data_IF_979488045801
#
_entry.id   IF_979488045801
#
_cell.length_a   1.000
_cell.length_b   1.000
_cell.length_c   1.000
_cell.angle_alpha   90.00
_cell.angle_beta   90.00
_cell.angle_gamma   90.00
#
_symmetry.space_group_name_H-M   'P 1'
#
loop_
_entity.id
_entity.type
_entity.pdbx_description
1 polymer ?
#
# COMPACT_ATOMS: atom_id res chain seq x y z
N UNK A 1 42.08 3.23 -7.78
CA UNK A 1 42.33 3.06 -6.73
C UNK A 1 41.71 4.05 -5.88
N UNK A 2 42.63 5.56 -6.06
CA UNK A 2 42.11 6.66 -4.73
C UNK A 2 40.30 6.93 -5.18
N UNK A 3 40.05 7.39 -6.57
CA UNK A 3 38.78 7.42 -6.96
C UNK A 3 37.77 6.31 -6.89
N UNK A 4 38.55 5.01 -7.80
CA UNK A 4 37.49 4.50 -7.81
C UNK A 4 36.98 3.51 -6.41
N UNK A 5 37.58 3.06 -5.51
CA UNK A 5 37.38 2.63 -4.18
C UNK A 5 37.45 3.76 -3.23
N UNK A 6 36.35 4.99 -3.39
CA UNK A 6 36.64 5.95 -2.40
C UNK A 6 35.32 5.63 -1.35
N UNK A 7 34.32 4.69 -1.83
CA UNK A 7 33.17 4.68 -1.26
C UNK A 7 33.26 3.50 -0.16
N UNK A 8 34.22 2.69 -0.69
CA UNK A 8 34.36 1.30 0.16
C UNK A 8 35.63 1.85 1.49
N UNK A 9 36.63 3.15 1.12
CA UNK A 9 37.27 3.80 2.29
C UNK A 9 36.20 4.70 3.64
N UNK A 10 35.15 5.16 2.41
CA UNK A 10 34.14 5.69 3.40
C UNK A 10 33.79 5.02 4.31
N UNK A 11 32.91 4.17 3.75
CA UNK A 11 32.39 3.09 4.22
C UNK A 11 32.96 1.97 5.72
N UNK A 12 34.23 1.93 5.41
CA UNK A 12 35.57 1.23 6.48
C UNK A 12 35.61 2.37 6.98
N UNK A 13 36.10 3.62 7.30
CA UNK A 13 36.33 4.70 8.33
C UNK A 13 34.93 5.16 9.08
N UNK A 14 33.97 5.16 8.18
CA UNK A 14 32.68 5.27 9.42
C UNK A 14 32.38 4.47 9.90
N UNK A 15 32.44 2.81 9.84
CA UNK A 15 32.38 1.66 10.26
C UNK A 15 33.35 1.65 11.47
N UNK A 16 34.54 2.21 11.70
CA UNK A 16 36.03 1.70 12.73
C UNK A 16 34.83 2.99 13.60
N UNK A 17 34.51 4.50 12.94
CA UNK A 17 34.22 5.55 14.08
C UNK A 17 32.86 4.87 14.81
N UNK A 18 32.28 4.26 14.16
CA UNK A 18 31.14 3.54 15.09
C UNK A 18 31.29 2.68 15.62
N UNK A 19 32.54 2.53 15.75
CA UNK A 19 32.55 1.14 16.60
C UNK A 19 32.20 0.01 15.86
N UNK A 20 31.82 -0.32 14.31
CA UNK A 20 31.07 -1.20 14.02
C UNK A 20 32.20 -2.06 12.43
N UNK A 21 32.76 -3.04 12.67
CA UNK A 21 33.60 -3.47 11.94
C UNK A 21 32.64 -4.04 10.57
N UNK A 22 32.79 -3.62 9.32
CA UNK A 22 32.07 -3.92 7.96
C UNK A 22 32.70 -4.72 7.17
N UNK A 23 32.38 -5.28 6.38
CA UNK A 23 33.03 -6.06 4.97
C UNK A 23 33.71 -4.83 3.97
N UNK A 24 33.94 -3.97 4.47
CA UNK A 24 34.40 -3.02 4.05
C UNK A 24 35.88 -2.40 4.37
N UNK A 25 36.15 -2.84 5.55
CA UNK A 25 37.68 -3.09 6.05
C UNK A 25 38.59 -3.57 5.84
N UNK A 26 38.37 -5.17 5.75
CA UNK A 26 39.33 -5.81 5.26
C UNK A 26 39.90 -5.61 4.06
N UNK A 27 38.70 -5.45 2.60
CA UNK A 27 38.63 -4.77 1.75
C UNK A 27 39.48 -3.76 1.33
N UNK A 28 39.31 -2.72 1.89
CA UNK A 28 40.36 -1.62 1.92
C UNK A 28 41.55 -2.03 2.54
N UNK A 29 41.78 -2.62 3.56
CA UNK A 29 43.17 -3.01 3.81
C UNK A 29 43.86 -3.85 2.88
N UNK A 30 43.22 -5.06 2.25
CA UNK A 30 43.77 -5.63 0.97
C UNK A 30 43.99 -4.54 -0.31
N UNK A 31 42.92 -3.90 -0.44
CA UNK A 31 43.31 -2.64 -1.76
C UNK A 31 44.36 -2.16 -1.16
N UNK A 32 44.88 -1.38 -0.04
CA UNK A 32 46.14 -0.52 0.52
C UNK A 32 46.86 -1.08 0.71
N UNK A 33 47.04 -2.79 0.72
CA UNK A 33 48.23 -3.45 1.08
C UNK A 33 48.86 -3.80 -0.32
N UNK A 34 48.15 -4.16 -1.08
CA UNK A 34 48.31 -4.92 -2.17
C UNK A 34 48.84 -3.35 -3.29
N UNK A 35 48.45 -2.09 -3.08
CA UNK A 35 48.75 -1.25 -3.81
C UNK A 35 50.57 -0.63 -3.20
N UNK A 36 50.52 -0.62 -1.93
CA UNK A 36 51.56 -0.11 -1.63
C UNK A 36 52.93 -1.27 -2.18
N UNK A 37 52.50 -2.36 -1.90
CA UNK A 37 53.17 -3.49 -2.25
C UNK A 37 53.69 -3.47 -3.59
N UNK A 38 52.67 -3.78 -4.54
CA UNK A 38 52.95 -3.39 -5.90
C UNK A 38 53.62 -2.57 -6.72
N UNK A 39 53.74 -1.05 -5.39
CA UNK A 39 54.10 0.44 -5.82
C UNK A 39 55.91 -0.27 -5.52
N UNK A 40 56.19 -0.72 -4.76
CA UNK A 40 57.17 -1.41 -4.01
C UNK A 40 58.13 -2.16 -4.69
N UNK A 41 57.33 -3.10 -5.30
CA UNK A 41 58.08 -4.30 -6.21
C UNK A 41 58.38 -3.28 -7.58
N UNK A 42 57.23 -2.13 -7.98
CA UNK A 42 57.60 -2.19 -9.53
C UNK A 42 58.75 -0.43 -9.11
N UNK A 43 58.82 0.01 -8.00
CA UNK A 43 59.95 1.33 -7.61
C UNK A 43 61.22 0.38 -7.39
N UNK A 44 61.46 -0.94 -7.08
CA UNK A 44 62.49 -1.36 -6.72
C UNK A 44 62.96 -2.58 -7.66
N UNK A 45 62.10 -2.70 -8.64
CA UNK A 45 62.64 -3.36 -9.95
C UNK A 45 62.71 -5.31 -9.39
N UNK A 46 62.11 -5.34 -8.14
CA UNK A 46 62.00 -6.73 -7.35
C UNK A 46 61.13 -7.89 -7.77
N UNK A 47 60.27 -7.09 -8.97
CA UNK A 47 58.73 -8.06 -9.45
C UNK A 47 57.76 -7.37 -10.11
N UNK A 48 57.35 -7.54 -10.99
CA UNK A 48 56.40 -7.11 -11.79
C UNK A 48 54.59 -6.58 -11.23
N UNK A 49 54.58 -6.83 -9.79
CA UNK A 49 53.61 -6.20 -8.86
C UNK A 49 52.47 -6.72 -9.20
N UNK A 50 51.69 -6.63 -8.81
CA UNK A 50 50.33 -7.12 -8.99
C UNK A 50 48.81 -5.97 -8.90
N UNK A 51 49.04 -5.08 -9.83
CA UNK A 51 48.08 -3.97 -10.38
C UNK A 51 46.73 -4.48 -11.28
N UNK A 52 47.29 -5.44 -12.06
CA UNK A 52 46.41 -6.44 -12.30
C UNK A 52 45.24 -7.03 -11.56
N UNK A 53 45.69 -7.18 -11.17
CA UNK A 53 44.82 -7.93 -9.89
C UNK A 53 44.29 -7.17 -9.19
N UNK A 54 44.77 -5.97 -8.57
CA UNK A 54 43.91 -5.14 -7.72
C UNK A 54 42.94 -4.29 -8.64
N UNK A 55 43.08 -3.89 -9.88
CA UNK A 55 42.28 -3.47 -10.88
C UNK A 55 41.09 -4.42 -11.19
N UNK A 56 41.16 -5.66 -11.49
CA UNK A 56 40.29 -6.73 -11.34
C UNK A 56 39.66 -7.00 -9.71
N UNK A 57 39.69 -6.83 -8.72
CA UNK A 57 38.95 -6.73 -7.94
C UNK A 57 38.07 -5.87 -7.62
N UNK A 58 39.09 -4.24 -7.58
CA UNK A 58 38.08 -3.29 -7.98
C UNK A 58 37.24 -2.94 -8.65
N UNK A 59 37.25 -3.38 -9.91
CA UNK A 59 36.55 -3.93 -10.86
C UNK A 59 35.14 -4.90 -10.58
N UNK A 60 35.16 -6.06 -10.27
CA UNK A 60 34.47 -6.65 -9.72
C UNK A 60 33.46 -6.49 -8.47
N UNK A 61 34.48 -5.51 -7.75
CA UNK A 61 33.54 -4.96 -6.72
C UNK A 61 32.41 -3.77 -7.15
N UNK A 62 33.01 -2.94 -7.78
CA UNK A 62 32.51 -1.88 -8.82
C UNK A 62 30.86 -2.62 -9.33
N UNK A 63 31.05 -3.55 -10.08
CA UNK A 63 30.33 -4.21 -10.76
C UNK A 63 28.99 -4.39 -9.52
N UNK A 64 29.79 -5.24 -9.03
CA UNK A 64 28.34 -5.85 -7.55
C UNK A 64 27.74 -4.68 -7.12
N UNK A 65 28.40 -3.41 -6.79
CA UNK A 65 27.85 -2.47 -6.31
C UNK A 65 26.78 -1.39 -7.30
N UNK A 66 27.08 -1.79 -8.81
CA UNK A 66 26.63 -0.75 -9.49
C UNK A 66 24.93 -2.14 -9.59
N UNK A 67 25.34 -3.06 -9.52
CA UNK A 67 24.14 -4.09 -9.76
C UNK A 67 23.22 -3.86 -8.58
N UNK A 68 23.58 -3.65 -7.70
CA UNK A 68 22.79 -3.79 -6.49
C UNK A 68 22.09 -2.25 -6.41
N UNK A 69 22.65 -1.00 -6.64
CA UNK A 69 22.07 0.37 -6.76
C UNK A 69 21.00 0.13 -8.02
N UNK A 70 21.33 -0.43 -9.06
CA UNK A 70 19.81 -0.27 -9.67
C UNK A 70 18.91 -1.45 -9.51
N UNK A 71 19.42 -2.60 -8.37
CA UNK A 71 17.83 -3.48 -7.68
C UNK A 71 17.08 -2.24 -6.82
N UNK A 72 18.31 -1.94 -6.43
CA UNK A 72 17.85 -0.75 -5.22
C UNK A 72 16.54 0.35 -6.02
N UNK A 73 17.33 0.93 -6.84
CA UNK A 73 16.46 1.79 -7.03
C UNK A 73 14.96 1.53 -8.36
N UNK A 74 14.94 0.30 -8.96
CA UNK A 74 13.97 -1.04 -9.18
C UNK A 74 13.09 -0.49 -8.11
N UNK A 75 14.01 -1.18 -6.67
CA UNK A 75 12.96 -1.48 -5.54
C UNK A 75 12.27 -0.52 -4.61
N UNK A 76 13.21 1.09 -5.40
CA UNK A 76 12.43 2.56 -4.80
C UNK A 76 11.45 2.93 -5.24
N UNK A 77 10.83 2.35 -6.30
CA UNK A 77 9.87 2.93 -6.50
C UNK A 77 8.06 2.33 -5.93
N UNK A 78 7.65 3.38 -5.63
CA UNK A 78 5.99 3.38 -5.36
C UNK A 78 6.19 3.88 -3.76
N UNK A 79 6.77 4.36 -3.35
CA UNK A 79 6.42 5.33 -1.98
C UNK A 79 5.69 6.36 -2.17
N UNK A 80 5.21 7.15 -2.65
CA UNK A 80 5.35 8.61 -2.86
C UNK A 80 3.32 8.25 -2.95
N UNK A 81 2.44 8.44 -2.24
CA UNK A 81 1.29 8.62 -1.84
C UNK A 81 0.78 9.92 -2.85
N UNK A 82 1.66 10.64 -3.64
CA UNK A 82 1.53 11.97 -4.74
C UNK A 82 0.98 11.58 -5.54
N UNK A 83 1.32 9.92 -5.58
CA UNK A 83 0.70 9.77 -7.21
C UNK A 83 -1.29 9.33 -7.32
N UNK A 84 -1.42 9.30 -5.58
CA UNK A 84 -2.97 9.36 -5.24
C UNK A 84 -3.58 11.06 -5.31
N UNK A 85 -2.56 12.32 -5.31
CA UNK A 85 -3.25 13.32 -4.89
C UNK A 85 -3.22 14.23 -6.51
N UNK A 86 -3.95 14.79 -6.67
CA UNK A 86 -4.23 15.91 -7.92
C UNK A 86 -2.55 16.45 -8.00
N UNK A 87 -2.46 16.51 -9.68
CA UNK A 87 -1.30 17.32 -10.11
C UNK A 87 -1.62 18.66 -9.38
N UNK A 88 -2.47 19.54 -9.78
CA UNK A 88 -2.93 20.99 -9.18
C UNK A 88 -4.12 20.87 -8.54
N UNK A 89 -4.56 22.37 -7.91
CA UNK A 89 -5.78 22.56 -7.09
C UNK A 89 -6.26 23.79 -7.70
N UNK A 90 -7.59 24.30 -7.46
CA UNK A 90 -7.85 25.44 -7.48
C UNK A 90 -8.10 26.31 -6.63
N UNK A 91 -7.31 27.38 -6.63
CA UNK A 91 -7.00 28.40 -5.71
C UNK A 91 -8.05 29.25 -6.24
N UNK A 92 -9.35 30.05 -4.45
CA UNK A 92 -9.72 31.06 -4.68
C UNK A 92 -9.14 32.27 -4.12
N UNK A 93 -9.19 33.12 -5.30
CA UNK A 93 -8.35 34.36 -4.76
C UNK A 93 -8.99 35.71 -5.07
N UNK A 94 -9.01 37.13 -4.60
CA UNK A 94 -9.44 38.50 -4.36
C UNK A 94 -9.81 38.60 -6.22
N UNK A 95 -8.80 37.95 -6.63
CA UNK A 95 -8.72 38.34 -8.42
C UNK A 95 -9.34 37.21 -9.09
N UNK A 96 -9.91 35.83 -8.46
CA UNK A 96 -10.83 34.75 -9.02
C UNK A 96 -10.04 33.88 -9.15
N UNK A 97 -10.42 32.59 -9.64
CA UNK A 97 -10.14 31.21 -9.60
C UNK A 97 -8.74 30.87 -10.33
N UNK A 98 -7.74 30.39 -9.75
CA UNK A 98 -6.57 29.93 -10.50
C UNK A 98 -5.86 28.46 -9.95
N UNK A 99 -5.37 27.84 -11.19
CA UNK A 99 -4.87 26.76 -11.23
C UNK A 99 -3.76 27.05 -10.70
N UNK A 100 -3.38 26.26 -9.33
CA UNK A 100 -1.82 26.23 -8.63
C UNK A 100 -1.21 25.06 -8.43
N UNK A 101 -0.55 24.66 -8.59
CA UNK A 101 0.68 23.09 -8.53
C UNK A 101 0.51 22.69 -7.09
N UNK A 102 0.33 21.53 -6.89
CA UNK A 102 -0.19 21.01 -5.59
C UNK A 102 1.06 21.56 -4.48
N UNK A 103 2.26 20.95 -4.88
CA UNK A 103 3.35 21.75 -4.35
C UNK A 103 3.56 23.17 -3.94
N UNK A 104 2.10 24.12 -4.51
CA UNK A 104 2.74 25.47 -4.12
C UNK A 104 1.31 25.93 -3.32
N UNK A 105 0.73 24.86 -2.69
CA UNK A 105 -0.51 24.76 -1.79
C UNK A 105 0.59 25.25 -0.35
N UNK A 106 -0.18 26.42 0.34
CA UNK A 106 0.24 26.68 1.35
C UNK A 106 -1.01 26.75 2.40
N UNK A 107 -0.59 26.77 3.87
CA UNK A 107 -1.96 27.24 5.00
C UNK A 107 -2.21 28.44 4.80
N UNK A 108 -3.48 28.78 4.86
CA UNK A 108 -4.10 29.82 4.66
C UNK A 108 -4.99 29.85 3.42
N UNK A 109 -4.47 29.06 2.56
CA UNK A 109 -4.84 29.02 0.89
C UNK A 109 -5.92 28.54 1.17
N UNK A 110 -7.27 29.28 0.15
CA UNK A 110 -8.69 28.84 -0.10
C UNK A 110 -8.81 28.39 -1.19
N UNK A 111 -9.44 26.96 -1.12
CA UNK A 111 -9.13 25.86 -2.58
C UNK A 111 -10.92 25.58 -2.88
N UNK A 112 -10.96 25.84 -4.23
CA UNK A 112 -12.44 24.91 -4.49
C UNK A 112 -12.54 23.54 -5.03
N UNK A 113 -13.23 22.40 -4.46
CA UNK A 113 -13.16 21.23 -4.68
C UNK A 113 -14.79 21.24 -4.71
N UNK A 114 -14.65 20.91 -6.41
CA UNK A 114 -15.81 20.41 -7.34
C UNK A 114 -15.77 19.12 -6.85
N UNK A 115 -17.16 18.33 -7.24
CA UNK A 115 -18.16 17.08 -7.49
C UNK A 115 -16.88 16.27 -7.70
N UNK A 116 -16.35 15.35 -6.85
CA UNK A 116 -15.87 13.56 -6.70
C UNK A 116 -14.38 14.30 -6.45
N UNK A 117 -13.97 15.72 -6.81
CA UNK A 117 -12.68 16.38 -6.54
C UNK A 117 -11.76 15.47 -5.18
N UNK A 118 -10.54 15.25 -4.86
CA UNK A 118 -10.03 14.79 -3.64
C UNK A 118 -9.85 15.89 -3.20
N UNK A 119 -9.76 16.04 -1.65
CA UNK A 119 -9.34 16.89 -0.94
C UNK A 119 -7.53 16.76 -0.18
N UNK A 120 -6.80 17.86 -1.13
CA UNK A 120 -5.30 17.18 -0.94
C UNK A 120 -4.89 17.56 0.22
N UNK A 121 -5.62 18.60 1.15
CA UNK A 121 -5.03 18.49 2.39
C UNK A 121 -5.89 18.96 3.59
N UNK A 122 -5.26 18.79 4.95
CA UNK A 122 -6.52 19.03 5.71
C UNK A 122 -7.05 20.70 5.85
N UNK A 123 -8.38 20.90 5.75
CA UNK A 123 -9.08 22.34 5.69
C UNK A 123 -10.12 22.03 6.17
N UNK A 124 -10.35 23.56 6.53
CA UNK A 124 -11.95 23.68 6.95
C UNK A 124 -12.51 24.28 6.20
N UNK A 125 -13.39 23.48 6.23
CA UNK A 125 -15.46 24.21 5.63
C UNK A 125 -15.55 25.75 5.61
N UNK A 126 -15.57 26.32 4.46
CA UNK A 126 -15.43 27.85 4.72
C UNK A 126 -16.95 27.97 3.87
N UNK A 127 -17.42 27.12 3.10
CA UNK A 127 -18.55 27.50 2.05
C UNK A 127 -19.10 26.57 1.30
N UNK A 128 -20.54 25.92 1.36
CA UNK A 128 -21.38 24.91 0.51
C UNK A 128 -21.69 23.87 1.05
N UNK A 129 -22.47 22.73 0.85
CA UNK A 129 -22.91 21.70 1.51
C UNK A 129 -21.62 20.64 1.49
N UNK A 130 -20.93 20.32 2.45
CA UNK A 130 -20.46 19.12 2.10
C UNK A 130 -20.22 17.65 2.59
N UNK A 131 -20.04 16.67 1.85
CA UNK A 131 -20.44 15.39 1.81
C UNK A 131 -18.93 14.72 1.44
N UNK A 132 -18.30 14.35 2.41
CA UNK A 132 -17.20 13.62 2.22
C UNK A 132 -17.02 12.02 1.99
N UNK A 133 -17.22 11.48 1.11
CA UNK A 133 -16.57 10.20 0.66
C UNK A 133 -15.35 9.55 1.49
N UNK A 134 -15.14 8.94 2.28
CA UNK A 134 -13.64 8.52 2.86
C UNK A 134 -13.32 7.32 2.19
N UNK A 135 -14.54 6.46 1.14
CA UNK A 135 -14.08 5.41 1.31
C UNK A 135 -12.32 4.67 0.60
N UNK A 136 -11.58 5.76 0.34
CA UNK A 136 -10.03 5.69 -0.33
C UNK A 136 -9.76 5.75 1.06
N UNK A 137 -10.08 5.84 2.08
CA UNK A 137 -9.18 6.15 3.66
C UNK A 137 -9.44 4.98 4.43
N UNK A 138 -11.09 4.73 4.42
CA UNK A 138 -11.78 3.68 5.32
C UNK A 138 -12.09 2.66 5.05
N UNK A 139 -12.33 2.53 3.49
CA UNK A 139 -13.53 1.57 2.86
C UNK A 139 -14.36 1.87 3.08
N UNK A 140 -14.88 2.59 3.45
CA UNK A 140 -16.90 3.17 3.87
C UNK A 140 -17.09 3.69 2.70
N UNK A 141 -17.96 3.18 2.04
CA UNK A 141 -18.52 4.57 1.17
C UNK A 141 -19.94 5.43 1.90
N UNK A 142 -20.26 5.56 2.84
CA UNK A 142 -20.90 6.25 2.96
C UNK A 142 -20.73 7.85 3.09
N UNK A 143 -21.00 9.05 2.24
CA UNK A 143 -20.41 10.07 2.43
C UNK A 143 -20.70 10.73 3.81
N UNK A 144 -19.93 11.30 4.55
CA UNK A 144 -19.97 11.91 5.96
C UNK A 144 -20.42 13.50 5.64
N UNK A 145 -21.25 13.70 6.19
CA UNK A 145 -21.43 15.57 5.84
C UNK A 145 -20.99 16.31 7.31
N UNK A 146 -20.54 17.04 6.13
CA UNK A 146 -19.65 18.10 7.34
C UNK A 146 -20.62 19.40 7.38
N UNK A 147 -20.48 20.42 8.71
CA UNK A 147 -20.76 21.93 8.65
C UNK A 147 -19.74 22.97 8.15
N UNK A 148 -19.97 23.99 8.30
CA UNK A 148 -19.37 25.03 8.21
C UNK A 148 -18.71 25.27 9.21
N UNK A 149 -17.37 25.26 9.21
CA UNK A 149 -16.46 25.73 10.45
C UNK A 149 -15.59 23.98 10.71
N UNK A 150 -16.34 22.91 10.23
CA UNK A 150 -15.83 21.83 10.65
C UNK A 150 -14.51 21.15 9.40
N UNK A 151 -13.70 20.73 10.72
CA UNK A 151 -12.27 20.05 9.86
C UNK A 151 -12.66 18.93 8.91
N UNK A 152 -11.90 18.98 7.90
CA UNK A 152 -11.88 17.82 6.58
C UNK A 152 -10.67 17.59 6.45
N UNK A 153 -10.46 16.26 6.26
CA UNK A 153 -9.32 15.45 6.20
C UNK A 153 -9.27 15.73 4.81
N UNK A 154 -7.74 15.53 4.21
CA UNK A 154 -7.24 15.11 3.14
C UNK A 154 -7.76 13.42 3.24
N UNK A 155 -7.66 13.17 1.75
CA UNK A 155 -8.25 11.85 1.26
C UNK A 155 -9.62 11.89 1.14
N UNK A 156 -10.39 12.32 1.44
CA UNK A 156 -11.76 12.56 1.34
C UNK A 156 -12.43 12.93 -0.24
N UNK A 157 -13.20 12.37 -0.98
CA UNK A 157 -14.03 13.10 -2.23
C UNK A 157 -15.01 13.97 -1.72
N UNK A 158 -15.45 15.01 -2.22
CA UNK A 158 -16.43 16.04 -2.25
C UNK A 158 -17.55 15.00 -3.35
N UNK A 159 -18.84 15.02 -2.19
CA UNK A 159 -19.74 14.00 -3.38
C UNK A 159 -20.93 15.55 -3.38
N UNK A 160 -21.41 15.81 -4.66
CA UNK A 160 -22.51 16.76 -4.80
C UNK A 160 -21.97 18.11 -5.10
N UNK A 161 -22.50 19.52 -4.78
CA UNK A 161 -22.10 20.63 -5.04
C UNK A 161 -20.35 21.11 -4.69
N UNK A 162 -19.99 21.78 -5.49
CA UNK A 162 -18.88 22.64 -4.67
C UNK A 162 -18.95 23.09 -3.36
N UNK A 163 -17.49 22.86 -2.87
CA UNK A 163 -17.18 23.34 -1.68
C UNK A 163 -15.91 24.44 -1.57
N UNK A 164 -16.22 25.39 -0.57
CA UNK A 164 -14.58 26.13 -0.47
C UNK A 164 -13.93 25.64 0.90
N UNK A 165 -13.03 25.08 1.03
CA UNK A 165 -12.05 24.97 1.89
C UNK A 165 -10.78 25.81 2.36
N UNK A 166 -10.26 26.23 3.53
CA UNK A 166 -9.35 26.71 3.84
C UNK A 166 -8.01 26.03 4.53
N UNK A 167 -7.54 25.53 3.91
CA UNK A 167 -6.01 24.85 4.26
C UNK A 167 -5.49 25.22 5.55
N UNK A 168 -5.31 24.07 6.73
CA UNK A 168 -4.97 24.16 7.94
C UNK A 168 -3.66 23.61 7.74
N UNK A 169 -3.31 22.61 7.49
CA UNK A 169 -2.16 21.74 7.04
C UNK A 169 -1.49 21.62 5.81
N UNK A 170 -0.29 21.96 5.76
CA UNK A 170 0.14 21.02 4.27
C UNK A 170 0.08 19.76 3.75
N UNK A 171 -0.05 19.35 2.72
CA UNK A 171 -0.03 18.08 2.22
C UNK A 171 0.54 16.66 2.71
N UNK A 172 2.15 17.50 3.82
CA UNK A 172 2.30 16.49 3.41
C UNK A 172 2.86 15.98 5.19
N UNK A 173 1.79 17.62 5.44
CA UNK A 173 1.34 17.34 7.15
C UNK A 173 0.15 16.93 7.46
N UNK A 174 -0.61 16.63 6.51
CA UNK A 174 -1.98 15.95 6.34
C UNK A 174 -2.15 14.81 7.26
N UNK A 175 -3.08 14.41 7.94
CA UNK A 175 -3.94 12.97 8.64
C UNK A 175 -3.25 11.86 7.99
N UNK A 176 -4.00 11.96 6.64
CA UNK A 176 -3.66 10.68 5.45
C UNK A 176 -1.99 10.63 4.74
N UNK A 177 -1.75 11.48 4.80
CA UNK A 177 -0.22 11.12 4.51
C UNK A 177 0.76 11.11 6.11
N UNK A 178 0.19 11.97 7.27
CA UNK A 178 0.83 11.17 8.55
C UNK A 178 0.53 9.84 8.56
N UNK A 179 -0.83 9.14 8.23
CA UNK A 179 -0.98 8.02 8.50
C UNK A 179 -0.22 6.62 7.73
N UNK A 180 0.14 7.58 6.29
CA UNK A 180 0.97 6.63 5.32
C UNK A 180 2.26 6.60 5.91
N UNK A 181 3.09 8.07 6.24
CA UNK A 181 4.32 8.11 6.17
C UNK A 181 4.32 7.89 8.26
N UNK A 182 3.54 7.19 9.04
CA UNK A 182 3.59 6.25 10.29
C UNK A 182 3.34 5.11 9.22
N UNK A 183 4.35 4.69 8.97
CA UNK A 183 5.39 3.33 8.95
C UNK A 183 5.00 3.98 10.55
N UNK A 184 4.05 3.32 11.51
CA UNK A 184 4.56 2.68 12.74
C UNK A 184 5.27 2.04 12.56
N UNK A 185 6.90 2.18 13.61
CA UNK A 185 7.70 1.73 14.06
C UNK A 185 6.89 0.10 14.52
N UNK A 186 6.21 -1.01 13.28
CA UNK A 186 6.68 -2.36 14.02
C UNK A 186 8.52 -2.15 13.68
N UNK A 187 9.05 -2.35 14.93
CA UNK A 187 10.57 -2.39 14.84
C UNK A 187 11.00 -2.88 13.52
N UNK A 188 11.87 -2.35 12.90
CA UNK A 188 12.74 -3.58 11.39
C UNK A 188 12.86 -4.75 12.47
N UNK A 189 12.59 -6.04 12.07
CA UNK A 189 12.77 -7.06 13.19
C UNK A 189 14.16 -7.03 12.88
N UNK A 190 14.70 -7.37 13.90
CA UNK A 190 16.17 -7.66 14.59
C UNK A 190 16.95 -8.80 14.04
N UNK A 191 15.86 -9.45 13.26
CA UNK A 191 16.40 -11.05 12.73
C UNK A 191 15.96 -10.73 11.22
N UNK A 192 15.76 -9.58 10.50
CA UNK A 192 16.01 -9.34 9.29
C UNK A 192 17.35 -9.47 8.53
N UNK A 193 16.95 -10.87 7.45
CA UNK A 193 18.35 -11.41 6.68
C UNK A 193 19.56 -10.47 6.64
N UNK A 194 19.35 -9.71 6.06
CA UNK A 194 20.38 -8.53 6.43
C UNK A 194 21.44 -8.38 7.78
N UNK A 195 20.63 -8.15 8.58
CA UNK A 195 21.13 -8.63 10.04
C UNK A 195 22.08 -9.67 10.38
N UNK A 196 21.27 -10.60 10.17
CA UNK A 196 21.96 -11.76 10.56
C UNK A 196 23.51 -11.68 9.08
N UNK A 197 23.49 -11.65 8.17
CA UNK A 197 24.30 -11.28 7.23
C UNK A 197 25.37 -10.05 7.91
N UNK A 198 24.96 -9.20 7.83
CA UNK A 198 26.12 -8.48 8.92
C UNK A 198 26.34 -8.78 10.26
N UNK A 199 25.91 -9.56 11.23
CA UNK A 199 26.56 -10.13 12.10
C UNK A 199 27.77 -11.73 11.47
N UNK A 200 27.36 -12.30 10.79
CA UNK A 200 28.14 -13.35 10.07
C UNK A 200 29.46 -12.24 9.19
N UNK A 201 29.26 -11.64 8.69
CA UNK A 201 29.89 -10.43 8.07
C UNK A 201 31.84 -9.78 9.14
N UNK A 202 31.02 -9.07 10.68
CA UNK A 202 31.22 -9.07 11.59
C UNK A 202 32.74 -10.13 12.16
N UNK A 203 31.14 -11.26 12.11
CA UNK A 203 32.54 -12.34 12.58
C UNK A 203 33.49 -12.65 12.54
N UNK A 204 33.09 -12.90 10.67
CA UNK A 204 33.96 -13.21 9.78
C UNK A 204 35.18 -12.19 9.66
N UNK A 205 35.08 -11.37 9.60
CA UNK A 205 36.15 -10.47 9.56
C UNK A 205 36.79 -10.08 10.68
N UNK A 206 36.45 -10.03 11.78
CA UNK A 206 37.30 -10.84 12.87
C UNK A 206 38.29 -12.07 12.53
N UNK A 207 37.46 -13.01 12.06
CA UNK A 207 38.16 -14.11 12.43
C UNK A 207 39.37 -14.03 11.36
N UNK A 208 39.21 -13.42 10.36
CA UNK A 208 40.19 -13.27 9.15
C UNK A 208 41.76 -12.37 9.57
N UNK A 209 41.10 -11.49 10.21
CA UNK A 209 42.22 -10.58 10.76
C UNK A 209 42.96 -11.23 11.86
N UNK A 210 42.58 -11.91 12.60
CA UNK A 210 43.13 -13.09 13.87
C UNK A 210 44.09 -13.82 13.01
N UNK A 211 43.62 -14.52 11.97
CA UNK A 211 44.41 -15.15 11.04
C UNK A 211 45.18 -14.82 10.13
N UNK A 212 45.05 -13.41 9.55
CA UNK A 212 45.66 -12.94 8.97
C UNK A 212 46.93 -12.14 9.81
N UNK A 213 46.73 -11.94 10.64
CA UNK A 213 47.98 -11.33 11.81
C UNK A 213 49.04 -12.19 12.45
N UNK A 214 47.93 -13.61 12.93
CA UNK A 214 48.67 -14.60 13.37
C UNK A 214 49.35 -15.37 12.47
N UNK A 215 49.32 -15.37 11.08
CA UNK A 215 49.95 -15.49 9.64
C UNK A 215 51.47 -14.90 9.23
N UNK A 216 51.37 -13.38 9.78
CA UNK A 216 51.93 -12.59 9.63
C UNK A 216 52.59 -12.30 10.57
N UNK A 217 52.69 -12.65 11.86
CA UNK A 217 53.36 -12.72 12.98
C UNK A 217 54.51 -13.99 12.74
N UNK A 218 53.82 -15.29 12.55
CA UNK A 218 54.52 -16.25 12.12
C UNK A 218 55.46 -16.64 11.75
N UNK A 219 55.34 -15.96 10.21
CA UNK A 219 56.47 -15.26 8.70
C UNK A 219 57.15 -14.56 9.36
N UNK A 220 57.06 -13.35 9.94
CA UNK A 220 57.57 -12.11 10.88
C UNK A 220 59.17 -13.55 11.65
N UNK A 221 59.12 -13.77 11.95
CA UNK A 221 60.07 -14.83 13.09
C UNK A 221 60.66 -15.83 12.71
N UNK A 222 60.28 -16.53 11.11
CA UNK A 222 60.62 -17.68 10.55
C UNK A 222 61.45 -16.98 9.05
N UNK A 223 60.82 -16.49 8.49
CA UNK A 223 61.46 -15.75 7.05
C UNK A 223 60.56 -14.36 7.04
N UNK A 224 61.00 -13.01 7.60
CA UNK A 224 60.35 -11.82 7.33
C UNK A 224 60.08 -11.46 6.01
N UNK A 225 60.62 -11.85 4.90
CA UNK A 225 59.93 -11.36 3.51
C UNK A 225 58.81 -12.20 3.24
N UNK A 226 58.70 -13.04 4.11
CA UNK A 226 56.85 -13.85 3.52
C UNK A 226 56.27 -13.31 4.45
N UNK A 227 56.48 -12.39 5.62
CA UNK A 227 55.07 -12.51 6.74
C UNK A 227 54.16 -11.20 6.08
N UNK A 228 54.74 -10.09 5.23
CA UNK A 228 53.69 -9.41 4.51
C UNK A 228 52.94 -10.04 3.45
N UNK A 229 53.58 -11.04 3.10
CA UNK A 229 52.52 -11.87 1.78
C UNK A 229 51.59 -12.94 2.39
N UNK A 230 51.90 -13.38 3.69
CA UNK A 230 50.96 -14.20 3.71
C UNK A 230 49.96 -13.58 4.77
N UNK A 231 50.11 -12.06 5.33
CA UNK A 231 49.31 -11.42 5.77
C UNK A 231 48.19 -11.33 5.00
N UNK A 232 48.55 -10.60 3.54
CA UNK A 232 47.81 -9.69 2.67
C UNK A 232 46.84 -10.94 2.10
N UNK A 233 47.69 -12.15 1.78
CA UNK A 233 47.14 -13.43 0.90
C UNK A 233 45.78 -13.70 1.92
N UNK A 234 46.11 -13.71 3.06
CA UNK A 234 44.62 -14.20 3.99
C UNK A 234 43.55 -12.93 3.76
N UNK A 235 43.83 -11.72 3.72
CA UNK A 235 42.47 -10.87 3.78
C UNK A 235 42.13 -10.39 1.96
N UNK A 236 42.88 -11.03 1.26
CA UNK A 236 42.50 -10.62 -0.14
C UNK A 236 41.46 -11.90 -0.97
N UNK A 237 42.09 -12.77 -0.28
CA UNK A 237 41.35 -14.13 -0.41
C UNK A 237 40.28 -13.87 0.16
N UNK A 238 40.26 -13.75 1.32
CA UNK A 238 38.69 -13.65 2.49
C UNK A 238 37.79 -13.05 1.72
N UNK A 239 37.97 -12.42 0.90
CA UNK A 239 36.80 -11.42 0.47
C UNK A 239 35.29 -12.33 0.59
N UNK A 240 33.91 -12.04 0.85
CA UNK A 240 33.37 -12.64 0.88
C UNK A 240 32.08 -12.27 -0.05
N UNK A 241 32.58 -11.66 -1.14
CA UNK A 241 31.95 -10.72 -1.86
C UNK A 241 30.50 -11.76 -2.76
N UNK A 242 30.75 -12.74 -2.80
CA UNK A 242 29.35 -13.54 -2.80
C UNK A 242 28.61 -13.31 -1.81
N UNK A 243 28.68 -13.77 -0.42
CA UNK A 243 28.18 -13.33 0.24
C UNK A 243 27.08 -11.54 0.40
N UNK A 244 28.15 -11.05 0.57
CA UNK A 244 27.29 -9.89 0.44
C UNK A 244 26.14 -9.43 -1.22
N UNK A 245 26.39 -10.08 -1.87
CA UNK A 245 25.56 -9.95 -2.90
C UNK A 245 24.21 -10.87 -2.97
N UNK A 246 24.69 -12.28 -2.34
CA UNK A 246 23.28 -12.94 -2.06
C UNK A 246 21.78 -12.29 -2.02
N UNK A 247 21.80 -11.11 -1.14
CA UNK A 247 20.17 -10.95 -0.87
C UNK A 247 19.93 -10.06 -1.82
N UNK A 248 20.77 -9.06 -2.63
CA UNK A 248 19.71 -8.06 -3.45
C UNK A 248 20.06 -9.00 -4.71
N UNK A 249 20.76 -9.84 -5.20
CA UNK A 249 20.10 -10.71 -6.47
C UNK A 249 18.57 -11.56 -6.11
N UNK A 250 18.76 -12.41 -4.76
CA UNK A 250 17.90 -13.48 -4.81
C UNK A 250 16.44 -12.40 -5.03
N UNK A 251 16.31 -11.38 -3.35
CA UNK A 251 15.27 -10.99 -3.53
C UNK A 251 15.02 -9.59 -4.31
N UNK A 252 15.72 -9.30 -5.58
CA UNK A 252 15.77 -8.30 -6.86
C UNK A 252 15.24 -9.30 -7.87
N UNK A 253 15.77 -10.44 -8.13
CA UNK A 253 14.89 -11.48 -9.12
C UNK A 253 13.50 -12.26 -8.58
N UNK A 254 13.44 -12.35 -7.18
CA UNK A 254 11.94 -12.89 -6.78
C UNK A 254 11.07 -11.37 -7.05
N UNK A 255 11.16 -10.21 -6.88
CA UNK A 255 10.26 -9.43 -6.90
C UNK A 255 9.98 -9.50 -8.62
N UNK A 256 11.00 -9.65 -9.50
CA UNK A 256 10.79 -9.58 -10.71
C UNK A 256 9.93 -10.65 -11.02
N UNK A 257 10.10 -11.77 -10.51
CA UNK A 257 9.06 -12.63 -11.18
C UNK A 257 7.32 -12.40 -10.37
N UNK A 258 7.61 -11.92 -9.14
CA UNK A 258 6.12 -11.50 -8.70
C UNK A 258 5.60 -10.57 -9.49
N UNK A 259 6.10 -9.32 -9.56
CA UNK A 259 5.54 -7.98 -10.71
C UNK A 259 4.98 -8.42 -11.84
N UNK A 260 5.92 -9.62 -12.88
CA UNK A 260 5.35 -10.41 -13.87
C UNK A 260 3.91 -11.00 -13.79
N UNK A 261 4.02 -11.57 -12.47
CA UNK A 261 3.01 -12.27 -12.00
C UNK A 261 1.41 -11.62 -11.69
N UNK A 262 1.70 -10.09 -11.75
CA UNK A 262 0.37 -8.90 -11.21
C UNK A 262 0.91 -9.28 -9.42
N UNK A 263 1.62 -9.64 -8.74
CA UNK A 263 1.81 -9.32 -7.08
C UNK A 263 2.68 -8.28 -6.83
N UNK A 264 3.00 -7.07 -6.64
CA UNK A 264 3.61 -6.03 -6.24
C UNK A 264 3.87 -6.27 -5.07
N UNK A 265 5.22 -6.10 -4.62
CA UNK A 265 5.73 -5.89 -3.32
C UNK A 265 6.87 -4.39 -2.69
N UNK A 266 6.11 -3.96 -1.75
CA UNK A 266 6.67 -2.40 -1.16
C UNK A 266 8.33 -2.17 -1.52
N UNK A 267 8.87 -3.89 -0.46
CA UNK A 267 10.50 -3.52 -0.48
C UNK A 267 10.64 -5.19 -0.29
N UNK A 268 11.93 -5.69 -0.34
CA UNK A 268 12.72 -7.01 0.00
C UNK A 268 12.23 -7.56 1.17
N UNK A 269 12.10 -6.66 2.20
CA UNK A 269 11.59 -7.34 3.88
C UNK A 269 10.57 -7.96 3.72
N UNK A 270 9.48 -7.76 2.76
CA UNK A 270 8.35 -8.17 2.77
C UNK A 270 8.10 -9.75 2.41
N UNK A 271 9.20 -9.68 1.63
CA UNK A 271 9.33 -11.52 0.94
C UNK A 271 9.83 -12.06 2.27
N UNK A 272 10.96 -11.74 2.95
CA UNK A 272 10.88 -12.18 4.00
C UNK A 272 9.81 -12.72 5.32
N UNK A 273 9.20 -11.77 5.54
CA UNK A 273 8.39 -11.94 6.29
C UNK A 273 6.92 -12.53 5.64
N UNK A 274 6.37 -12.32 4.92
CA UNK A 274 5.84 -13.94 3.96
C UNK A 274 5.86 -14.93 3.67
N UNK A 275 7.34 -15.34 3.87
CA UNK A 275 8.10 -16.71 4.15
C UNK A 275 7.56 -17.04 5.71
N UNK A 276 7.38 -16.44 6.67
CA UNK A 276 7.49 -16.47 8.08
C UNK A 276 5.59 -16.10 8.59
N UNK A 277 5.25 -15.69 7.65
CA UNK A 277 3.62 -15.64 8.14
C UNK A 277 2.99 -17.14 8.51
N UNK A 278 2.19 -17.43 9.48
CA UNK A 278 1.53 -18.68 9.65
C UNK A 278 0.17 -18.09 9.89
N UNK A 279 -0.51 -16.91 9.65
CA UNK A 279 -2.09 -16.32 9.66
C UNK A 279 -1.75 -15.54 8.95
N UNK A 280 -3.32 -15.33 8.20
CA UNK A 280 -3.91 -14.40 7.15
C UNK A 280 -5.04 -13.79 7.60
N UNK A 281 -5.16 -12.27 7.59
CA UNK A 281 -6.27 -11.88 7.86
C UNK A 281 -6.89 -10.92 7.07
N UNK A 282 -7.82 -11.70 6.49
CA UNK A 282 -8.34 -10.89 5.47
C UNK A 282 -9.61 -9.32 5.95
N UNK A 283 -9.32 -8.36 5.20
CA UNK A 283 -10.24 -7.47 5.07
C UNK A 283 -11.85 -7.93 4.57
N UNK A 284 -13.40 -8.15 4.94
CA UNK A 284 -14.11 -8.15 3.94
C UNK A 284 -14.07 -6.88 2.45
N UNK A 285 -14.11 -5.34 2.61
CA UNK A 285 -14.75 -4.59 1.43
C UNK A 285 -13.71 -4.17 0.57
N UNK A 286 -13.85 -4.59 -0.30
CA UNK A 286 -12.81 -4.52 -1.13
C UNK A 286 -11.68 -5.24 -1.71
N UNK A 287 -11.71 -5.91 -0.50
CA UNK A 287 -10.12 -7.26 -0.54
C UNK A 287 -11.10 -8.52 -1.01
N UNK A 288 -12.02 -9.05 -0.21
CA UNK A 288 -13.30 -10.23 -0.60
C UNK A 288 -13.92 -10.09 -1.44
N UNK A 289 -15.36 -9.12 -1.58
CA UNK A 289 -15.95 -8.73 -2.14
C UNK A 289 -15.74 -7.85 -3.29
N UNK A 290 -16.60 -7.56 -4.33
CA UNK A 290 -16.04 -6.83 -5.52
C UNK A 290 -17.35 -5.38 -5.40
N UNK A 291 -17.06 -4.64 -5.16
CA UNK A 291 -17.29 -3.25 -4.80
C UNK A 291 -18.73 -2.65 -5.46
N UNK A 292 -18.86 -3.54 -7.04
CA UNK A 292 -19.54 -2.69 -8.62
C UNK A 292 -20.47 -4.05 -8.54
N UNK A 293 -20.62 -5.21 -8.05
CA UNK A 293 -21.17 -6.01 -9.16
C UNK A 293 -22.10 -6.97 -7.48
N UNK A 294 -23.23 -6.46 -6.61
CA UNK A 294 -23.80 -6.98 -6.25
C UNK A 294 -24.80 -7.85 -6.74
N UNK A 295 -24.93 -8.83 -6.81
CA UNK A 295 -25.99 -10.03 -7.31
C UNK A 295 -27.41 -9.45 -6.90
N UNK A 296 -28.48 -8.50 -7.90
CA UNK A 296 -29.60 -8.13 -7.67
C UNK A 296 -30.89 -8.95 -8.40
N UNK A 297 -31.44 -9.45 -7.49
CA UNK A 297 -33.11 -10.38 -7.46
C UNK A 297 -34.16 -9.46 -6.84
N UNK A 298 -34.79 -8.94 -8.60
CA UNK A 298 -36.00 -8.72 -7.93
C UNK A 298 -37.30 -9.99 -7.36
N UNK A 299 -37.81 -9.86 -6.10
CA UNK A 299 -38.61 -10.65 -6.10
C UNK A 299 -40.20 -10.32 -5.39
N UNK A 300 -40.89 -10.56 -5.82
CA UNK A 300 -42.57 -10.07 -5.47
C UNK A 300 -43.38 -10.52 -6.93
N UNK A 301 -44.35 -9.53 -7.36
CA UNK A 301 -45.15 -9.44 -8.48
C UNK A 301 -43.98 -9.37 -9.68
N UNK A 302 -44.88 -9.61 -10.71
CA UNK A 302 -44.02 -9.11 -11.94
C UNK A 302 -44.32 -7.80 -12.12
N UNK A 303 -43.27 -6.93 -12.60
CA UNK A 303 -43.24 -5.43 -12.94
C UNK A 303 -43.33 -5.83 -14.38
N UNK A 304 -43.48 -4.71 -14.69
CA UNK A 304 -43.74 -4.27 -16.46
C UNK A 304 -42.42 -3.89 -17.01
N UNK A 305 -41.57 -3.71 -17.68
CA UNK A 305 -40.90 -3.45 -18.41
C UNK A 305 -40.68 -1.22 -17.88
N UNK A 306 -41.56 -0.99 -17.91
CA UNK A 306 -41.90 0.35 -17.73
C UNK A 306 -41.92 0.92 -16.31
N UNK A 307 -42.17 0.04 -15.56
CA UNK A 307 -42.31 0.46 -13.87
C UNK A 307 -40.99 0.00 -13.88
N UNK A 308 -39.83 -0.79 -14.07
CA UNK A 308 -38.33 -1.32 -14.49
C UNK A 308 -37.88 -0.16 -14.48
N UNK A 309 -38.05 0.51 -15.71
CA UNK A 309 -37.10 2.03 -16.14
C UNK A 309 -37.77 2.64 -15.10
N UNK A 310 -39.01 3.36 -14.82
CA UNK A 310 -39.27 4.00 -13.10
C UNK A 310 -38.67 3.82 -12.29
N UNK A 311 -38.22 2.84 -11.63
CA UNK A 311 -37.64 2.58 -10.76
C UNK A 311 -36.19 2.60 -10.82
N UNK A 312 -35.86 2.41 -11.87
CA UNK A 312 -34.23 2.56 -12.48
C UNK A 312 -33.88 4.32 -12.22
N UNK A 313 -35.14 5.03 -12.91
CA UNK A 313 -35.11 6.39 -13.14
C UNK A 313 -35.30 7.14 -11.81
N UNK A 314 -36.07 6.75 -10.88
CA UNK A 314 -36.13 6.85 -9.59
C UNK A 314 -34.54 6.98 -8.35
N UNK A 315 -34.62 5.70 -8.68
CA UNK A 315 -33.08 5.27 -8.27
C UNK A 315 -32.27 5.64 -8.93
N UNK A 316 -31.70 6.30 -10.11
CA UNK A 316 -30.48 7.49 -10.36
C UNK A 316 -30.21 8.44 -9.61
N UNK A 317 -31.70 9.28 -9.28
CA UNK A 317 -31.24 10.33 -8.22
C UNK A 317 -30.57 10.39 -7.20
N UNK A 318 -30.32 9.09 -6.43
CA UNK A 318 -29.95 8.59 -4.92
C UNK A 318 -28.42 8.84 -5.47
N UNK A 319 -27.72 8.96 -4.60
CA UNK A 319 -25.93 8.59 -4.58
C UNK A 319 -25.83 7.34 -3.35
N UNK A 320 -26.74 6.62 -2.71
CA UNK A 320 -26.78 5.54 -1.71
C UNK A 320 -26.23 4.42 -2.89
N UNK A 321 -25.47 3.51 -2.02
CA UNK A 321 -24.78 2.57 -2.92
C UNK A 321 -26.04 1.42 -3.29
N UNK A 322 -26.85 1.42 -2.47
CA UNK A 322 -27.98 0.34 -3.18
C UNK A 322 -29.11 0.60 -4.28
N UNK A 323 -29.50 2.27 -4.30
CA UNK A 323 -29.96 2.62 -4.89
C UNK A 323 -29.01 3.16 -6.47
N UNK A 324 -27.23 2.72 -6.81
CA UNK A 324 -26.75 2.93 -7.85
C UNK A 324 -27.09 1.27 -7.74
N UNK A 325 -26.52 0.04 -7.43
CA UNK A 325 -27.13 -1.40 -7.74
C UNK A 325 -28.21 -1.64 -8.30
N UNK A 326 -29.36 -0.64 -7.78
CA UNK A 326 -30.73 -1.03 -8.45
C UNK A 326 -30.59 -0.27 -9.81
N UNK A 327 -30.39 0.75 -10.12
CA UNK A 327 -29.87 1.43 -11.19
C UNK A 327 -29.07 0.86 -12.30
N UNK A 328 -28.16 0.13 -11.77
CA UNK A 328 -27.35 -0.78 -12.42
C UNK A 328 -27.38 -2.13 -13.23
N UNK A 329 -28.82 -2.47 -12.20
CA UNK A 329 -29.41 -3.86 -12.07
C UNK A 329 -30.45 -4.12 -13.66
N UNK A 330 -30.87 -2.77 -14.01
CA UNK A 330 -31.78 -2.74 -14.58
C UNK A 330 -31.23 -1.77 -15.84
N UNK A 331 -31.90 -2.89 -17.18
CA UNK A 331 -30.88 -2.52 -18.80
C UNK A 331 -32.28 -1.27 -19.12
N UNK A 332 -31.70 -0.69 -20.16
CA UNK A 332 -32.67 0.75 -21.01
C UNK A 332 -32.16 1.73 -20.61
N UNK A 333 -32.15 2.85 -20.84
CA UNK A 333 -31.95 4.02 -20.34
C UNK A 333 -33.28 4.84 -21.03
N UNK A 334 -34.13 5.51 -20.28
CA UNK A 334 -35.30 5.94 -20.25
C UNK A 334 -35.50 7.09 -19.58
N UNK A 335 -35.42 8.68 -19.97
CA UNK A 335 -35.79 9.99 -19.08
C UNK A 335 -37.24 9.60 -18.94
N UNK A 336 -37.37 10.11 -18.09
CA UNK A 336 -38.94 10.63 -17.26
C UNK A 336 -38.94 12.31 -17.04
N UNK A 337 -40.47 11.86 -16.40
CA UNK A 337 -40.43 13.58 -15.55
C UNK A 337 -40.99 13.03 -14.18
N UNK A 338 -40.18 13.97 -13.34
CA UNK A 338 -40.05 13.39 -11.81
C UNK A 338 -40.32 14.18 -11.24
N UNK A 339 -41.58 14.25 -9.66
CA UNK A 339 -42.12 15.58 -9.28
C UNK A 339 -41.98 15.08 -7.56
N UNK A 340 -41.87 15.75 -7.11
CA UNK A 340 -42.26 15.15 -5.33
C UNK A 340 -41.05 14.23 -5.10
N UNK A 341 -39.71 14.20 -5.40
CA UNK A 341 -38.69 13.47 -5.10
C UNK A 341 -38.09 14.00 -3.68
N UNK A 342 -38.08 12.66 -2.41
CA UNK A 342 -37.74 12.88 -1.51
C UNK A 342 -36.36 11.76 -0.77
N UNK A 343 -35.51 11.72 -0.65
CA UNK A 343 -34.93 11.20 0.17
C UNK A 343 -34.85 11.14 2.32
N UNK A 344 -35.66 10.00 2.21
CA UNK A 344 -35.93 9.92 3.44
C UNK A 344 -34.68 9.40 4.50
N UNK A 345 -33.58 9.87 5.78
CA UNK A 345 -32.98 9.48 6.23
C UNK A 345 -33.41 8.40 6.98
N UNK A 346 -32.38 6.91 6.65
CA UNK A 346 -32.77 5.51 7.10
C UNK A 346 -33.87 4.77 6.95
N UNK A 347 -34.88 5.22 6.00
CA UNK A 347 -36.29 4.90 5.66
C UNK A 347 -36.03 4.55 3.95
N UNK A 348 -35.86 5.65 3.20
CA UNK A 348 -35.44 5.31 1.83
C UNK A 348 -35.94 6.66 1.09
N UNK A 349 -35.96 6.11 -0.48
CA UNK A 349 -36.26 7.42 -1.43
C UNK A 349 -37.78 7.04 -2.05
N UNK A 350 -38.94 8.34 -1.76
CA UNK A 350 -40.17 8.33 -2.78
C UNK A 350 -40.02 9.68 -3.84
N UNK A 351 -40.77 9.06 -4.61
CA UNK A 351 -40.90 10.39 -5.85
C UNK A 351 -42.32 10.05 -6.53
N UNK A 352 -42.49 10.76 -7.63
CA UNK A 352 -43.93 10.74 -8.45
C UNK A 352 -43.17 10.59 -9.44
N UNK A 353 -42.95 9.47 -10.47
CA UNK A 353 -42.02 9.36 -11.53
C UNK A 353 -43.02 9.23 -13.05
N UNK A 354 -43.49 10.31 -14.04
CA UNK A 354 -44.31 9.48 -15.53
C UNK A 354 -45.88 9.64 -14.66
N UNK A 355 -46.09 10.53 -13.62
CA UNK A 355 -47.39 10.19 -12.73
C UNK A 355 -47.55 9.05 -11.91
N UNK A 356 -46.56 7.92 -11.58
CA UNK A 356 -46.44 6.87 -11.04
C UNK A 356 -46.02 7.63 -9.98
N UNK A 357 -46.64 7.30 -8.42
CA UNK A 357 -46.02 7.07 -7.17
C UNK A 357 -45.02 5.81 -7.11
N UNK A 358 -43.90 6.07 -6.69
CA UNK A 358 -42.99 4.88 -6.06
C UNK A 358 -42.47 5.69 -4.67
N UNK A 359 -42.36 4.36 -4.12
CA UNK A 359 -41.34 4.40 -3.02
C UNK A 359 -40.09 3.50 -3.14
N UNK A 360 -39.40 3.45 -2.49
CA UNK A 360 -37.70 2.47 -2.37
C UNK A 360 -37.55 2.22 -1.45
N UNK A 361 -37.43 1.30 -0.64
CA UNK A 361 -36.35 1.38 0.85
C UNK A 361 -36.84 0.48 1.83
N UNK A 362 -36.96 0.64 2.84
CA UNK A 362 -36.99 -0.36 4.23
C UNK A 362 -38.48 -0.51 3.94
N UNK A 363 -38.22 -1.98 4.68
CA UNK A 363 -39.92 -3.17 5.07
C UNK A 363 -40.34 -2.36 5.69
N UNK A 364 -39.75 -1.29 6.87
CA UNK A 364 -40.56 -0.72 7.80
C UNK A 364 -41.19 0.68 6.82
N UNK A 365 -40.54 1.46 6.43
CA UNK A 365 -41.03 2.29 5.52
C UNK A 365 -42.31 2.15 4.33
N UNK A 366 -42.38 0.70 3.71
CA UNK A 366 -43.04 0.41 2.81
C UNK A 366 -44.10 -0.09 3.32
N UNK A 367 -44.36 -1.14 4.44
CA UNK A 367 -44.95 -1.97 5.06
C UNK A 367 -45.59 -1.88 6.05
N UNK A 368 -44.91 -0.83 7.12
CA UNK A 368 -45.05 -0.39 8.97
C UNK A 368 -44.40 -1.31 9.54
N UNK A 369 -44.19 -2.79 8.79
CA UNK A 369 -43.37 -3.83 9.68
C UNK A 369 -42.18 -4.19 9.83
N UNK A 370 -40.87 -4.15 10.81
CA UNK A 370 -40.20 -4.67 10.74
C UNK A 370 -39.68 -5.66 9.98
N UNK A 371 -38.06 -5.64 9.37
CA UNK A 371 -37.75 -7.36 8.95
C UNK A 371 -37.69 -8.20 9.77
N UNK A 372 -37.76 -9.25 9.15
CA UNK A 372 -37.64 -11.06 9.69
C UNK A 372 -36.50 -11.61 9.54
N UNK A 373 -35.79 -11.00 8.47
CA UNK A 373 -34.49 -11.51 7.96
C UNK A 373 -33.53 -10.35 7.71
N UNK A 374 -32.43 -10.51 8.63
CA UNK A 374 -31.85 -9.62 8.82
C UNK A 374 -30.35 -9.52 7.76
N UNK A 375 -30.17 -10.40 7.27
CA UNK A 375 -28.84 -11.11 6.48
C UNK A 375 -29.01 -11.00 5.01
N UNK A 376 -30.07 -9.82 4.50
CA UNK A 376 -30.01 -9.53 3.58
C UNK A 376 -30.55 -8.32 3.12
N UNK A 377 -29.79 -7.19 2.47
CA UNK A 377 -30.12 -6.15 2.33
C UNK A 377 -31.29 -6.14 0.97
N UNK A 378 -32.58 -6.22 1.41
CA UNK A 378 -33.94 -6.35 0.85
C UNK A 378 -33.97 -4.68 0.37
N UNK A 379 -34.45 -4.05 -0.47
CA UNK A 379 -35.16 -2.61 -0.69
C UNK A 379 -36.81 -2.67 -1.76
N UNK A 380 -37.58 -2.63 -0.58
CA UNK A 380 -39.14 -2.96 -1.02
C UNK A 380 -39.03 -1.77 -1.90
N UNK A 381 -40.81 -2.26 -2.87
CA UNK A 381 -41.14 -1.69 -3.92
C UNK A 381 -42.27 -1.37 -3.73
N UNK A 382 -42.87 0.03 -3.29
CA UNK A 382 -44.46 0.37 -3.33
C UNK A 382 -44.87 1.40 -5.02
N UNK A 383 -45.70 0.76 -5.26
CA UNK A 383 -45.74 1.61 -7.02
C UNK A 383 -47.54 1.57 -6.39
N UNK A 384 -47.89 2.23 -7.18
CA UNK A 384 -49.19 2.75 -7.08
C UNK A 384 -50.58 1.98 -6.13
N UNK A 385 -50.22 2.67 -4.94
CA UNK A 385 -50.64 2.37 -3.67
C UNK A 385 -50.58 0.66 -2.85
N UNK A 386 -49.86 -0.20 -3.90
CA UNK A 386 -49.42 -1.31 -3.70
C UNK A 386 -48.12 -1.72 -3.69
N UNK A 387 -47.54 -2.75 -2.41
CA UNK A 387 -46.17 -3.32 -2.48
C UNK A 387 -46.65 -4.39 -3.25
N UNK A 388 -44.97 -3.81 -4.52
CA UNK A 388 -44.70 -4.50 -5.70
C UNK A 388 -43.84 -5.84 -5.14
N UNK A 389 -43.04 -5.62 -4.37
CA UNK A 389 -42.40 -6.73 -4.14
C UNK A 389 -40.32 -6.16 -3.49
N UNK A 390 -39.55 -7.02 -3.07
CA UNK A 390 -38.49 -5.87 -3.24
C UNK A 390 -37.15 -6.54 -4.05
N UNK A 391 -36.42 -5.80 -3.97
CA UNK A 391 -35.26 -5.89 -4.44
C UNK A 391 -34.11 -6.63 -3.70
N UNK A 392 -33.69 -8.27 -3.82
CA UNK A 392 -33.08 -8.96 -2.82
C UNK A 392 -31.49 -8.14 -3.64
N UNK A 393 -30.64 -7.71 -2.34
CA UNK A 393 -29.11 -7.23 -2.98
C UNK A 393 -28.16 -8.02 -2.06
N UNK A 394 -27.25 -8.68 -2.86
CA UNK A 394 -26.54 -9.80 -1.97
C UNK A 394 -25.11 -9.16 -2.13
N UNK A 395 -24.21 -9.54 -1.36
CA UNK A 395 -22.86 -9.47 -1.76
C UNK A 395 -22.30 -10.28 -2.79
N UNK A 396 -21.36 -9.50 -3.93
CA UNK A 396 -20.52 -10.76 -4.49
C UNK A 396 -19.22 -10.79 -4.01
N UNK A 397 -18.86 -11.81 -3.99
CA UNK A 397 -17.24 -12.67 -3.33
C UNK A 397 -16.31 -12.45 -4.97
N UNK A 398 -15.30 -11.93 -4.49
CA UNK A 398 -14.18 -11.87 -5.98
C UNK A 398 -14.11 -13.47 -6.61
N UNK A 399 -14.20 -13.67 -7.83
CA UNK A 399 -13.69 -15.27 -8.21
C UNK A 399 -12.71 -15.47 -8.02
N UNK A 400 -13.06 -16.87 -7.28
CA UNK A 400 -11.76 -17.80 -7.12
C UNK A 400 -11.39 -17.37 -5.31
N UNK A 401 -12.25 -16.85 -4.83
CA UNK A 401 -11.66 -16.68 -3.47
C UNK A 401 -12.02 -17.63 -2.48
N UNK A 402 -13.08 -18.77 -2.59
CA UNK A 402 -13.25 -19.92 -2.52
C UNK A 402 -11.96 -20.90 -2.34
N UNK A 403 -11.53 -20.69 -3.88
CA UNK A 403 -9.98 -21.95 -4.02
C UNK A 403 -8.80 -21.68 -3.59
N UNK A 404 -8.59 -19.82 -3.14
CA UNK A 404 -7.39 -19.23 -2.38
C UNK A 404 -7.91 -19.73 -1.13
N UNK A 405 -8.85 -19.53 -0.25
CA UNK A 405 -8.94 -19.73 1.07
C UNK A 405 -8.72 -21.39 1.39
N UNK A 406 -9.38 -22.02 0.43
CA UNK A 406 -9.15 -23.73 0.39
C UNK A 406 -7.80 -24.17 0.43
N UNK A 407 -6.49 -23.20 -0.39
CA UNK A 407 -4.87 -23.36 -0.39
C UNK A 407 -4.52 -23.16 0.70
N UNK A 408 -4.53 -21.69 1.40
CA UNK A 408 -3.99 -21.08 2.05
C UNK A 408 -4.90 -21.31 3.65
N UNK A 409 -5.86 -22.30 3.96
CA UNK A 409 -6.24 -22.76 5.18
C UNK A 409 -5.78 -24.15 5.38
N UNK A 410 -4.76 -25.09 4.51
CA UNK A 410 -4.07 -26.05 4.96
C UNK A 410 -2.87 -25.57 5.32
N UNK A 411 -1.73 -24.92 5.16
CA UNK A 411 -0.82 -24.45 5.87
C UNK A 411 -1.20 -23.26 7.11
N UNK A 412 -2.18 -22.02 6.87
CA UNK A 412 -2.01 -20.68 7.79
C UNK A 412 -3.54 -20.80 7.99
N UNK A 413 -3.57 -20.01 9.40
CA UNK A 413 -4.86 -19.75 9.97
C UNK A 413 -5.47 -18.49 9.33
N UNK A 414 -6.58 -18.46 8.88
CA UNK A 414 -7.29 -17.70 8.19
C UNK A 414 -8.57 -16.92 9.45
N UNK A 415 -8.27 -15.67 8.73
CA UNK A 415 -9.23 -14.78 9.89
C UNK A 415 -9.92 -13.77 9.00
N UNK A 416 -11.30 -13.16 9.39
CA UNK A 416 -11.75 -12.44 8.61
C UNK A 416 -12.28 -11.10 9.62
N UNK A 417 -11.70 -10.09 9.49
CA UNK A 417 -12.51 -8.64 10.01
C UNK A 417 -12.98 -7.84 8.97
N UNK A 418 -14.02 -7.14 9.60
CA UNK A 418 -14.44 -6.23 8.99
C UNK A 418 -15.32 -4.83 9.87
N UNK A 419 -15.38 -3.96 9.62
CA UNK A 419 -16.27 -2.98 10.50
C UNK A 419 -17.65 -3.23 9.68
N UNK A 420 -18.51 -3.92 9.16
CA UNK A 420 -19.73 -3.86 8.07
C UNK A 420 -20.36 -4.74 9.59
N UNK A 421 -21.61 -4.93 9.30
CA UNK A 421 -22.51 -5.68 10.16
C UNK A 421 -22.02 -7.39 10.01
N UNK A 422 -22.98 -8.30 10.91
CA UNK A 422 -22.79 -9.30 11.01
C UNK A 422 -23.51 -10.12 10.10
N UNK A 423 -24.52 -9.71 9.08
CA UNK A 423 -25.46 -9.92 7.74
C UNK A 423 -24.74 -11.39 6.85
N UNK A 424 -23.42 -11.06 7.15
CA UNK A 424 -22.80 -11.93 5.98
C UNK A 424 -22.55 -13.49 6.76
N UNK A 425 -22.41 -13.22 8.02
CA UNK A 425 -21.29 -14.20 8.97
C UNK A 425 -22.05 -16.02 8.30
N UNK A 426 -22.89 -16.08 8.14
CA UNK A 426 -23.48 -17.62 7.54
C UNK A 426 -23.06 -17.61 6.26
N UNK A 427 -22.67 -16.54 5.80
CA UNK A 427 -22.56 -16.79 4.23
C UNK A 427 -20.95 -17.46 4.18
N UNK A 428 -20.07 -16.54 5.25
CA UNK A 428 -18.75 -16.44 5.21
C UNK A 428 -18.48 -17.71 6.26
N UNK A 429 -19.11 -18.12 6.98
CA UNK A 429 -18.43 -19.26 7.87
C UNK A 429 -17.94 -20.90 7.58
N UNK A 430 -18.96 -21.25 6.22
CA UNK A 430 -18.57 -22.18 5.65
C UNK A 430 -17.47 -22.61 5.04
N UNK A 431 -17.03 -20.79 4.71
CA UNK A 431 -15.62 -20.80 4.08
C UNK A 431 -14.60 -20.63 4.49
N UNK A 432 -14.45 -20.17 6.11
CA UNK A 432 -13.31 -19.76 6.84
C UNK A 432 -13.44 -21.10 7.82
N UNK A 433 -14.72 -21.85 7.75
CA UNK A 433 -14.57 -23.23 8.46
C UNK A 433 -14.68 -22.96 10.00
N UNK A 434 -15.20 -22.05 10.38
CA UNK A 434 -15.79 -21.62 11.72
C UNK A 434 -15.90 -20.26 12.34
N UNK A 435 -17.02 -19.45 12.78
CA UNK A 435 -17.54 -18.71 12.68
C UNK A 435 -16.62 -17.94 13.74
N UNK A 436 -15.70 -18.70 14.74
CA UNK A 436 -15.07 -17.47 15.89
C UNK A 436 -13.95 -17.22 14.91
N UNK A 437 -13.94 -17.47 13.94
CA UNK A 437 -12.72 -16.91 13.22
C UNK A 437 -13.27 -15.98 12.33
N UNK A 438 -14.45 -15.32 12.16
CA UNK A 438 -15.07 -14.43 11.41
C UNK A 438 -15.20 -13.32 12.88
N UNK A 439 -15.30 -11.69 12.51
CA UNK A 439 -15.37 -10.63 13.25
C UNK A 439 -15.41 -9.54 12.88
N UNK A 440 -17.10 -9.50 12.99
CA UNK A 440 -17.95 -8.24 12.22
C UNK A 440 -17.52 -6.87 13.18
N UNK A 441 -17.94 -5.77 12.79
CA UNK A 441 -19.01 -4.44 13.59
C UNK A 441 -17.42 -4.35 14.29
N UNK A 442 -16.13 -4.10 13.43
CA UNK A 442 -14.98 -3.63 14.22
C UNK A 442 -14.00 -2.53 13.35
N UNK A 443 -14.15 -2.10 15.15
CA UNK A 443 -12.74 -0.30 14.48
C UNK A 443 -11.73 -0.38 14.02
N UNK A 444 -10.97 0.17 13.38
CA UNK A 444 -10.25 0.48 13.26
C UNK A 444 -8.95 0.29 14.12
N UNK A 445 -8.82 0.68 15.36
CA UNK A 445 -8.77 -0.18 16.88
C UNK A 445 -8.65 -1.28 17.29
#
# INVERSE_FOLDING_TARGET
MFYSANDYYLSAFKGLKHKIINIDLPITLGIFTLFIQSTYEIATLQGIGYMDSLIGLVFFLLIGKWYQSKTYQALSFERDYKSYFPVAVTLVSGSGEQSIPLNKLEKGHRILIRNQELIPADATLLSGVAKIDYSFVTGESIPVPKKIGEMIYAGGRQSGSSIELEVIHQVEQSYLTQLWNQDKGFGKPDSSLGSIINKVSEYFTIIILAIGVTAGIYWLFYNPSLALYAFTSVLIIACPCALALTVPFTFGSTMRVFGRAGFYIKNTEVIENLSKINTIVFDKTGTITLNKSMDIRFVGNNLSGEDLLKIKFLASHSSHPLSTCIKESIAGDQRFEISDYQEIPSMGISGIVNGTRINLGSKKFITGKVDDAPNTSNVYCFINHHVAGYFSIANSYRPGLEAVIRELSKSHALYLLSGDNDSEKNNLGPLFGNDEYLRFNQSPQ
#
